data_IF_566415110618
#
_entry.id   IF_566415110618
#
_cell.length_a   1.000
_cell.length_b   1.000
_cell.length_c   1.000
_cell.angle_alpha   90.00
_cell.angle_beta   90.00
_cell.angle_gamma   90.00
#
_symmetry.space_group_name_H-M   'P 1'
#
loop_
_entity.id
_entity.type
_entity.pdbx_description
1 polymer ?
#
# COMPACT_ATOMS: atom_id res chain seq x y z
N UNK A 1 5.21 14.60 -6.71
CA UNK A 1 4.33 14.96 -7.54
C UNK A 1 3.00 14.73 -6.77
N UNK A 2 1.88 16.08 -6.84
CA UNK A 2 0.89 15.97 -5.78
C UNK A 2 -0.18 15.31 -6.54
N UNK A 3 -1.42 14.47 -6.00
CA UNK A 3 -2.38 13.58 -5.96
C UNK A 3 -3.06 14.43 -6.17
N UNK A 4 -2.97 15.88 -6.26
CA UNK A 4 -3.85 17.00 -6.77
C UNK A 4 -3.82 17.04 -8.50
N UNK A 5 -2.89 16.93 -8.55
CA UNK A 5 -2.69 16.52 -9.88
C UNK A 5 -3.20 15.59 -10.31
N UNK A 6 -3.37 14.18 -10.65
CA UNK A 6 -4.33 12.99 -11.21
C UNK A 6 -5.41 13.62 -11.21
N UNK A 7 -6.41 14.38 -10.62
CA UNK A 7 -7.72 14.27 -10.98
C UNK A 7 -7.74 15.95 -12.34
N UNK A 8 -6.99 16.39 -11.92
CA UNK A 8 -6.61 18.16 -12.74
C UNK A 8 -6.01 17.63 -14.47
N UNK A 9 -5.43 16.74 -14.59
CA UNK A 9 -4.77 16.48 -16.03
C UNK A 9 -5.72 16.19 -17.09
N UNK A 10 -6.98 16.63 -16.98
CA UNK A 10 -8.32 16.40 -17.84
C UNK A 10 -8.96 17.47 -18.11
N UNK A 11 -8.46 18.63 -17.92
CA UNK A 11 -9.59 19.77 -17.88
C UNK A 11 -8.61 21.14 -18.86
N UNK A 12 -8.73 20.98 -19.87
CA UNK A 12 -8.36 22.50 -21.09
C UNK A 12 -7.81 23.84 -19.78
N UNK A 13 -6.92 23.92 -20.26
CA UNK A 13 -6.09 25.08 -19.39
C UNK A 13 -7.22 26.75 -19.61
N UNK A 14 -8.04 26.61 -19.15
CA UNK A 14 -9.15 28.22 -19.01
C UNK A 14 -10.22 27.37 -18.19
N UNK A 15 -10.74 28.57 -17.34
CA UNK A 15 -11.64 28.27 -16.42
C UNK A 15 -11.52 27.74 -14.88
N UNK A 16 -11.74 28.99 -14.22
CA UNK A 16 -11.67 28.71 -12.52
C UNK A 16 -12.50 27.74 -11.66
N UNK A 17 -11.62 26.44 -11.50
CA UNK A 17 -12.75 25.40 -10.82
C UNK A 17 -13.13 25.83 -9.46
N UNK A 18 -14.31 26.68 -9.97
CA UNK A 18 -14.96 27.24 -8.79
C UNK A 18 -16.51 26.68 -8.71
N UNK A 19 -16.70 25.55 -9.90
CA UNK A 19 -18.04 24.59 -10.34
C UNK A 19 -17.60 23.70 -10.45
N UNK A 20 -17.40 22.80 -9.73
CA UNK A 20 -17.07 21.52 -9.47
C UNK A 20 -18.04 20.23 -9.62
N UNK A 21 -18.99 20.19 -11.25
CA UNK A 21 -19.55 19.23 -11.35
C UNK A 21 -19.48 17.75 -10.50
N UNK A 22 -20.76 17.80 -9.43
CA UNK A 22 -20.52 16.61 -8.48
C UNK A 22 -20.45 15.19 -9.07
N UNK A 23 -20.96 15.22 -10.51
CA UNK A 23 -20.78 13.91 -11.27
C UNK A 23 -19.18 13.49 -11.76
N UNK A 24 -18.21 14.30 -11.87
CA UNK A 24 -16.83 14.32 -11.89
C UNK A 24 -16.46 14.34 -11.01
N UNK A 25 -16.48 14.46 -9.89
CA UNK A 25 -16.32 13.71 -8.63
C UNK A 25 -16.28 12.29 -8.21
N UNK A 26 -17.67 12.37 -8.66
CA UNK A 26 -17.98 10.66 -8.19
C UNK A 26 -17.35 10.10 -9.41
N UNK A 27 -17.17 9.85 -10.12
CA UNK A 27 -15.99 9.41 -11.47
C UNK A 27 -14.88 9.30 -11.05
N UNK A 28 -14.20 9.75 -10.40
CA UNK A 28 -12.93 10.72 -10.37
C UNK A 28 -12.61 9.21 -8.92
N UNK A 29 -13.11 9.73 -7.76
CA UNK A 29 -13.51 8.64 -6.48
C UNK A 29 -13.98 7.25 -6.83
N UNK A 30 -14.76 6.77 -7.82
CA UNK A 30 -15.01 5.30 -8.33
C UNK A 30 -13.89 4.92 -8.98
N UNK A 31 -13.13 5.59 -9.73
CA UNK A 31 -12.13 4.85 -10.50
C UNK A 31 -10.59 4.49 -9.91
N UNK A 32 -10.71 5.67 -9.15
CA UNK A 32 -9.46 5.61 -7.65
C UNK A 32 -9.57 4.61 -6.81
N UNK A 33 -11.34 4.07 -6.69
CA UNK A 33 -11.25 3.56 -5.34
C UNK A 33 -11.30 2.17 -6.15
N UNK A 34 -11.74 1.60 -7.69
CA UNK A 34 -10.92 1.02 -8.30
C UNK A 34 -9.72 -0.05 -8.32
N UNK A 35 -8.61 1.34 -8.30
CA UNK A 35 -7.43 1.41 -8.86
C UNK A 35 -6.93 0.70 -7.57
N UNK A 36 -7.38 1.17 -6.22
CA UNK A 36 -7.04 0.77 -4.76
C UNK A 36 -7.45 -0.57 -4.19
N UNK A 37 -8.25 -0.97 -4.70
CA UNK A 37 -8.65 -2.35 -4.22
C UNK A 37 -7.81 -3.37 -5.63
N UNK A 38 -7.54 -2.90 -6.88
CA UNK A 38 -6.33 -3.45 -7.35
C UNK A 38 -5.20 -3.89 -7.04
N UNK A 39 -4.62 -2.87 -6.87
CA UNK A 39 -3.25 -2.78 -6.19
C UNK A 39 -3.40 -3.25 -4.65
N UNK A 40 -4.63 -3.23 -3.99
CA UNK A 40 -4.36 -4.04 -2.80
C UNK A 40 -4.31 -5.08 -2.77
N UNK A 41 -5.50 -5.72 -3.52
CA UNK A 41 -5.02 -7.10 -3.72
C UNK A 41 -4.29 -7.78 -4.44
N UNK A 42 -3.50 -7.20 -5.27
CA UNK A 42 -2.00 -7.66 -6.44
C UNK A 42 -0.80 -7.75 -5.09
N UNK A 43 -0.98 -6.75 -3.89
CA UNK A 43 -0.31 -6.82 -3.07
C UNK A 43 0.06 -7.96 -2.20
N UNK A 44 -1.70 -8.04 -1.57
CA UNK A 44 -2.11 -9.35 -0.68
C UNK A 44 -1.55 -10.81 -1.15
N UNK A 45 -1.74 -11.02 -2.93
CA UNK A 45 -1.24 -11.88 -3.39
C UNK A 45 0.60 -12.34 -2.97
N UNK A 46 0.85 -11.23 -3.54
CA UNK A 46 2.02 -11.14 -3.90
C UNK A 46 3.18 -11.42 -2.25
N UNK A 47 2.62 -11.21 -1.03
CA UNK A 47 3.27 -11.13 0.08
C UNK A 47 2.68 -12.66 0.67
N UNK A 48 1.34 -13.32 0.09
CA UNK A 48 0.76 -14.40 0.75
C UNK A 48 1.79 -15.01 0.44
N UNK A 49 2.33 -15.09 -1.05
CA UNK A 49 3.03 -15.96 -1.76
C UNK A 49 4.31 -16.26 -1.33
N UNK A 50 5.11 -14.79 -1.23
CA UNK A 50 6.16 -14.25 -0.51
C UNK A 50 6.23 -14.89 1.01
N UNK A 51 5.02 -14.90 1.89
CA UNK A 51 5.22 -15.43 3.21
C UNK A 51 5.09 -16.92 3.31
N UNK A 52 4.24 -17.48 2.58
CA UNK A 52 3.77 -19.20 2.10
C UNK A 52 4.86 -19.52 2.10
N UNK A 53 6.04 -19.01 1.15
CA UNK A 53 6.91 -19.72 0.67
C UNK A 53 8.43 -19.76 1.94
N UNK A 54 8.26 -18.79 2.51
CA UNK A 54 9.06 -18.82 3.82
C UNK A 54 8.58 -19.71 5.14
N UNK A 55 7.70 -19.83 5.15
CA UNK A 55 6.53 -20.67 5.83
C UNK A 55 6.76 -22.21 5.67
N UNK A 56 6.49 -22.58 4.35
CA UNK A 56 6.96 -23.90 3.68
C UNK A 56 8.47 -24.01 3.51
N UNK A 57 9.02 -23.02 4.09
CA UNK A 57 10.77 -23.75 4.21
C UNK A 57 11.51 -23.55 2.83
N UNK A 58 11.00 -23.21 1.84
CA UNK A 58 11.40 -23.22 0.62
C UNK A 58 12.78 -22.34 0.48
N UNK A 59 13.91 -23.03 0.26
CA UNK A 59 15.40 -22.97 0.33
C UNK A 59 15.17 -21.14 -0.54
N UNK A 60 14.64 -21.01 -1.50
CA UNK A 60 14.78 -19.52 -2.25
C UNK A 60 15.09 -18.19 -1.38
N UNK A 61 13.79 -18.16 -0.49
CA UNK A 61 13.64 -17.46 0.66
C UNK A 61 14.37 -17.24 1.95
N UNK A 62 14.98 -18.23 2.12
CA UNK A 62 16.16 -17.98 3.45
C UNK A 62 17.18 -17.77 3.10
N UNK A 63 17.53 -17.76 2.15
CA UNK A 63 19.34 -17.21 1.45
C UNK A 63 19.27 -16.41 2.30
N UNK A 64 18.59 -15.05 1.65
CA UNK A 64 18.74 -13.47 2.49
C UNK A 64 19.49 -13.70 3.81
N UNK A 65 18.63 -14.32 4.59
CA UNK A 65 18.59 -14.91 5.71
C UNK A 65 20.10 -15.46 6.66
N UNK A 66 20.31 -16.44 5.51
CA UNK A 66 21.61 -16.70 5.73
C UNK A 66 22.73 -16.46 5.80
N UNK A 67 22.88 -15.47 4.57
CA UNK A 67 24.06 -14.44 4.13
C UNK A 67 24.03 -13.33 5.04
N UNK A 68 23.19 -13.06 5.38
CA UNK A 68 22.89 -11.63 6.72
C UNK A 68 23.18 -12.45 8.08
N UNK A 69 24.37 -13.78 8.43
CA UNK A 69 24.24 -14.23 9.24
C UNK A 69 23.14 -14.31 10.69
N UNK A 70 21.85 -13.71 10.14
CA UNK A 70 20.57 -13.69 11.11
C UNK A 70 20.24 -15.36 11.41
N UNK A 71 19.48 -15.36 12.87
CA UNK A 71 19.17 -16.97 13.34
C UNK A 71 17.75 -17.36 12.12
N UNK A 72 18.04 -19.11 11.98
CA UNK A 72 17.75 -19.74 11.07
C UNK A 72 16.10 -19.79 11.01
N UNK A 73 15.34 -19.29 12.71
CA UNK A 73 14.46 -19.15 13.02
C UNK A 73 13.15 -17.57 12.33
N UNK A 74 14.75 -16.61 11.84
CA UNK A 74 13.93 -15.31 11.19
C UNK A 74 13.64 -15.31 10.27
N UNK A 75 14.07 -16.09 8.87
CA UNK A 75 13.19 -16.38 8.07
C UNK A 75 11.91 -17.00 8.03
N UNK A 76 11.28 -17.26 9.23
CA UNK A 76 9.70 -17.96 9.19
C UNK A 76 9.10 -17.28 10.07
N UNK A 77 9.84 -15.98 11.04
CA UNK A 77 8.99 -14.77 11.77
C UNK A 77 8.63 -14.18 10.79
N UNK A 78 9.04 -13.73 10.11
CA UNK A 78 8.67 -12.78 8.59
C UNK A 78 7.97 -13.36 7.78
N UNK A 79 8.16 -14.17 7.71
CA UNK A 79 6.79 -15.49 6.62
C UNK A 79 5.45 -15.38 7.39
N UNK A 80 5.62 -15.34 8.71
CA UNK A 80 4.40 -15.05 9.42
C UNK A 80 4.05 -13.90 9.52
N UNK A 81 4.57 -12.70 9.81
CA UNK A 81 4.21 -11.13 9.45
C UNK A 81 4.02 -11.31 8.13
N UNK A 82 4.61 -11.76 7.14
CA UNK A 82 4.13 -11.47 5.31
C UNK A 82 2.72 -12.49 5.50
N UNK A 83 2.49 -13.60 6.03
CA UNK A 83 1.31 -13.92 5.60
C UNK A 83 0.17 -12.85 6.08
N UNK A 84 -0.05 -12.58 7.76
CA UNK A 84 -0.62 -11.76 8.39
C UNK A 84 -0.59 -10.48 8.16
N UNK A 85 -0.01 -9.67 7.68
CA UNK A 85 -0.13 -8.39 6.66
C UNK A 85 -1.01 -8.76 5.56
N UNK A 86 -0.61 -9.85 4.64
CA UNK A 86 -1.11 -9.94 3.56
C UNK A 86 -2.64 -10.27 3.50
N UNK A 87 -3.15 -11.12 4.50
CA UNK A 87 -4.32 -11.10 4.60
C UNK A 87 -4.92 -9.77 5.26
N UNK A 88 -4.38 -9.46 6.32
CA UNK A 88 -5.15 -8.17 6.90
C UNK A 88 -4.96 -6.53 6.29
N UNK A 89 -4.12 -6.61 5.25
CA UNK A 89 -4.40 -5.49 4.38
C UNK A 89 -5.83 -5.38 3.50
N UNK A 90 -6.26 -7.02 3.48
CA UNK A 90 -7.06 -6.72 2.85
C UNK A 90 -8.80 -6.25 3.64
N UNK A 91 -8.20 -6.40 4.65
CA UNK A 91 -9.35 -5.91 5.67
C UNK A 91 -9.49 -4.47 5.91
N UNK A 92 -10.30 -3.55 5.88
CA UNK A 92 -10.52 -1.97 6.10
C UNK A 92 -9.74 -1.08 7.26
N UNK A 93 -10.51 -2.28 8.38
CA UNK A 93 -9.55 -1.43 10.00
C UNK A 93 -8.62 -1.74 10.32
N UNK A 94 -8.20 -3.04 9.77
CA UNK A 94 -6.34 -3.38 10.07
C UNK A 94 -5.51 -2.92 8.87
N UNK A 95 -5.73 -2.40 7.35
CA UNK A 95 -4.82 -2.12 6.02
C UNK A 95 -3.82 -1.29 6.47
N UNK A 96 -3.73 -0.33 7.05
CA UNK A 96 -2.88 0.55 7.67
C UNK A 96 -2.13 -0.05 8.48
N UNK A 97 -2.44 -0.46 9.53
CA UNK A 97 -1.49 -1.58 10.20
C UNK A 97 -0.61 -2.72 9.43
N UNK A 98 -1.84 -3.07 8.70
CA UNK A 98 -0.67 -4.23 8.08
C UNK A 98 -0.10 -3.87 6.99
N UNK A 99 -0.07 -2.72 6.37
CA UNK A 99 0.74 -2.11 5.18
C UNK A 99 1.92 -1.38 6.06
N UNK A 100 1.78 -1.04 7.37
CA UNK A 100 3.11 -0.53 7.96
C UNK A 100 3.97 -1.91 8.00
N UNK A 101 3.28 -2.81 8.71
CA UNK A 101 3.96 -4.13 8.86
C UNK A 101 5.35 -4.79 8.05
N UNK A 102 4.38 -4.72 6.97
CA UNK A 102 4.82 -5.18 5.81
C UNK A 102 5.68 -4.04 4.66
N UNK A 103 5.71 -2.70 5.21
CA UNK A 103 6.65 -1.81 5.23
C UNK A 103 7.85 -1.68 5.65
N UNK A 104 7.54 -2.54 7.01
CA UNK A 104 9.09 -2.53 7.74
C UNK A 104 9.84 -3.64 7.25
N UNK A 105 8.91 -5.06 6.98
CA UNK A 105 9.37 -5.98 6.29
C UNK A 105 10.34 -5.83 5.11
N UNK A 106 9.96 -5.42 3.88
CA UNK A 106 10.61 -4.55 2.69
C UNK A 106 11.79 -3.71 3.21
N UNK A 107 11.69 -2.58 4.06
CA UNK A 107 12.86 -2.62 4.64
C UNK A 107 14.16 -3.60 5.00
N UNK A 108 14.01 -4.33 5.31
CA UNK A 108 14.84 -5.18 6.22
C UNK A 108 15.26 -5.89 4.29
N UNK A 109 14.50 -6.28 3.47
CA UNK A 109 14.57 -7.18 2.17
C UNK A 109 15.36 -5.50 1.69
N UNK A 110 14.89 -4.67 1.22
CA UNK A 110 15.77 -3.40 0.84
C UNK A 110 17.61 -3.17 1.25
N UNK A 111 17.62 -3.08 2.56
CA UNK A 111 18.81 -3.27 3.23
C UNK A 111 19.58 -4.17 2.75
N UNK A 112 19.26 -5.79 2.48
CA UNK A 112 19.60 -6.90 2.16
C UNK A 112 20.49 -6.54 0.89
N UNK A 113 19.57 -5.97 -0.10
CA UNK A 113 19.80 -5.64 -1.53
C UNK A 113 20.96 -4.83 -2.18
N UNK A 114 21.28 -3.53 -1.00
CA UNK A 114 21.98 -2.69 -1.00
C UNK A 114 23.32 -3.26 -0.27
N UNK A 115 23.26 -3.97 0.67
CA UNK A 115 24.55 -4.53 1.47
C UNK A 115 25.35 -5.99 0.59
N UNK A 116 24.75 -6.39 0.20
CA UNK A 116 24.80 -8.07 -0.06
C UNK A 116 24.48 -8.62 -1.24
N UNK A 117 23.90 -7.61 -2.51
CA UNK A 117 23.77 -7.69 -3.74
C UNK A 117 23.89 -6.62 -4.78
N UNK A 118 23.60 -6.62 -5.99
CA UNK A 118 23.70 -5.67 -6.97
C UNK A 118 22.29 -4.68 -6.22
N UNK A 119 22.18 -3.37 -6.12
CA UNK A 119 21.68 -2.27 -6.30
C UNK A 119 20.05 -2.22 -7.04
N UNK A 120 20.61 -2.95 -8.02
CA UNK A 120 19.54 -2.86 -9.63
C UNK A 120 18.32 -3.75 -8.67
N UNK A 121 18.61 -5.05 -8.25
CA UNK A 121 17.86 -6.33 -7.51
C UNK A 121 17.11 -5.69 -6.26
N UNK A 122 17.66 -4.07 -5.98
CA UNK A 122 16.43 -3.49 -4.95
C UNK A 122 15.25 -3.40 -5.29
N UNK A 123 14.96 -2.90 -6.59
CA UNK A 123 14.00 -2.09 -7.78
C UNK A 123 12.41 -2.65 -7.21
N UNK A 124 12.49 -4.29 -6.78
CA UNK A 124 11.57 -5.29 -6.76
C UNK A 124 10.86 -4.81 -5.65
N UNK A 125 12.12 -4.29 -4.47
CA UNK A 125 11.40 -4.29 -2.68
C UNK A 125 11.05 -2.78 -3.21
N UNK A 126 11.48 -1.70 -3.63
CA UNK A 126 11.61 -0.41 -3.66
C UNK A 126 10.32 -0.35 -4.19
N UNK A 127 10.09 -0.83 -5.43
CA UNK A 127 8.39 -0.59 -5.76
C UNK A 127 7.06 -1.35 -5.14
N UNK A 128 7.24 -2.39 -4.74
CA UNK A 128 6.43 -3.14 -3.32
C UNK A 128 6.20 -2.07 -1.99
N UNK A 129 7.60 -1.75 -1.93
CA UNK A 129 7.56 -0.55 -0.99
C UNK A 129 7.04 1.23 -1.55
N UNK A 130 6.65 1.40 -2.27
CA UNK A 130 6.45 2.29 -2.53
C UNK A 130 4.66 1.97 -2.92
N UNK A 131 4.23 0.93 -3.16
CA UNK A 131 2.83 0.39 -3.46
C UNK A 131 2.12 0.69 -2.11
N UNK A 132 3.03 0.20 -1.22
CA UNK A 132 2.40 -0.36 0.57
C UNK A 132 2.13 1.34 0.47
N UNK A 133 3.11 2.31 0.55
CA UNK A 133 3.22 3.77 1.00
C UNK A 133 1.84 4.57 0.05
N UNK A 134 2.02 4.39 -0.82
CA UNK A 134 0.41 4.58 -1.62
C UNK A 134 -0.87 4.24 -1.10
N UNK A 135 -1.25 2.58 -0.78
CA UNK A 135 -2.41 2.13 0.14
C UNK A 135 -2.44 2.79 1.15
N UNK A 136 -1.54 3.12 2.15
CA UNK A 136 -1.60 3.76 3.77
C UNK A 136 -2.10 4.94 3.34
N UNK A 137 -1.68 5.96 2.26
CA UNK A 137 -2.02 7.29 2.25
C UNK A 137 -3.04 7.53 1.70
N UNK A 138 -3.78 6.50 0.48
CA UNK A 138 -5.56 6.54 -0.14
C UNK A 138 -6.06 5.95 1.05
N UNK A 139 -5.83 4.74 2.02
CA UNK A 139 -6.80 4.58 2.77
C UNK A 139 -6.57 5.96 4.09
N UNK A 140 -5.50 6.62 4.62
CA UNK A 140 -6.18 8.00 5.12
C UNK A 140 -7.10 8.77 4.46
N UNK A 141 -6.48 9.07 3.11
CA UNK A 141 -7.24 10.08 2.24
C UNK A 141 -8.90 10.07 2.25
N UNK A 142 -9.34 8.73 2.18
CA UNK A 142 -10.58 7.67 1.70
C UNK A 142 -11.37 8.50 3.53
N UNK A 143 -10.39 7.92 4.65
CA UNK A 143 -11.28 8.21 5.77
C UNK A 143 -11.60 10.04 5.96
N UNK A 144 -10.52 10.58 5.86
CA UNK A 144 -10.44 12.46 5.76
C UNK A 144 -12.29 12.73 4.98
N UNK A 145 -11.93 12.17 3.52
CA UNK A 145 -12.94 12.29 3.07
C UNK A 145 -14.67 12.23 3.61
N UNK A 146 -14.64 10.81 4.42
CA UNK A 146 -15.94 10.15 4.82
C UNK A 146 -16.32 11.00 6.31
N UNK A 147 -15.16 11.30 6.66
CA UNK A 147 -14.78 12.20 8.09
C UNK A 147 -15.80 13.78 7.65
N UNK A 148 -15.28 14.56 6.89
CA UNK A 148 -15.52 15.60 6.18
C UNK A 148 -17.02 15.35 5.68
N UNK A 149 -17.54 14.93 4.61
CA UNK A 149 -18.77 14.52 3.96
C UNK A 149 -20.00 14.58 5.47
N UNK A 150 -20.02 13.29 6.29
CA UNK A 150 -20.50 13.24 7.71
C UNK A 150 -20.30 14.85 8.18
N UNK A 151 -19.86 15.37 8.67
CA UNK A 151 -19.70 16.45 9.19
C UNK A 151 -20.46 17.96 8.41
N UNK A 152 -20.38 17.75 6.98
CA UNK A 152 -21.33 18.20 6.08
C UNK A 152 -22.43 18.09 6.40
N UNK A 153 -23.06 17.05 6.49
CA UNK A 153 -24.53 16.23 6.65
C UNK A 153 -25.00 16.34 8.16
N UNK A 154 -24.22 16.57 9.09
CA UNK A 154 -24.27 16.75 10.41
C UNK A 154 -24.82 18.87 10.66
N UNK A 155 -24.03 19.55 9.84
CA UNK A 155 -24.08 20.42 9.67
C UNK A 155 -25.34 21.07 9.28
N UNK A 156 -25.98 20.32 7.96
CA UNK A 156 -26.97 20.70 7.41
C UNK A 156 -28.36 20.21 8.24
N UNK A 157 -27.87 19.02 9.08
CA UNK A 157 -29.57 18.68 10.10
C UNK A 157 -29.58 19.78 11.13
N UNK A 158 -28.89 20.68 11.28
CA UNK A 158 -28.61 21.95 12.60
C UNK A 158 -29.56 23.16 11.76
N UNK A 159 -29.62 22.99 10.72
CA UNK A 159 -30.37 24.42 10.21
C UNK A 159 -31.74 23.94 9.29
#
# INVERSE_FOLDING_TARGET
MSINQLCLAKGNADKTVAETDPQKLFICANTLNRAAVVVTLAMSIVFLFSGMGKLLSVPFFHVPFSVMNLPTGFGYFIGVIEVLGAIGIGWREYRVLSATALLSVMMGAIYYHFNYETTLSALPALSLSALLFLIIKLDETVDRLVRFQRQLVDMKAAF
#
